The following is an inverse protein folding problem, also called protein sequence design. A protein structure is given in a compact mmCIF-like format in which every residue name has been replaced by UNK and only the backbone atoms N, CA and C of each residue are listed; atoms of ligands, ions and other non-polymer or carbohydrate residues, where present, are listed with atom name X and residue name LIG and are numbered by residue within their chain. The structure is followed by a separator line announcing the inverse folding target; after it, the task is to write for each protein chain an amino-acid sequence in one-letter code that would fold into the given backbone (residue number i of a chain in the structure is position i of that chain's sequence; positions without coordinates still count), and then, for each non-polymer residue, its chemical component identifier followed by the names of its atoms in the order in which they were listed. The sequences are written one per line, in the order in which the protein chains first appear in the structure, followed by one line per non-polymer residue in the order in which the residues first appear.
data_IF_157865104288
#
_entry.id   IF_157865104288
#
_cell.length_a   1.000
_cell.length_b   1.000
_cell.length_c   1.000
_cell.angle_alpha   90.00
_cell.angle_beta   90.00
_cell.angle_gamma   90.00
#
_symmetry.space_group_name_H-M   'P 1'
#
loop_
_entity.id
_entity.type
_entity.pdbx_description
1 polymer ?
#
# COMPACT_ATOMS: atom_id res chain seq x y z
N UNK A 1 5.05 -15.37 37.95
CA UNK A 1 5.55 -15.56 39.35
C UNK A 1 5.89 -13.91 39.96
N UNK A 2 5.00 -13.85 41.29
CA UNK A 2 5.79 -12.19 41.89
C UNK A 2 7.10 -12.26 42.56
N UNK A 3 8.04 -11.52 42.19
CA UNK A 3 8.97 -12.02 43.37
C UNK A 3 9.65 -10.17 43.18
N UNK A 4 10.80 -9.68 44.40
CA UNK A 4 11.45 -9.11 44.42
C UNK A 4 11.67 -7.96 43.37
N UNK A 5 11.48 -6.57 43.10
CA UNK A 5 11.69 -5.94 42.26
C UNK A 5 13.26 -5.81 41.85
N UNK A 6 14.10 -5.79 42.38
CA UNK A 6 15.78 -6.12 42.06
C UNK A 6 16.22 -7.46 41.74
N UNK A 7 15.76 -8.23 42.36
CA UNK A 7 16.03 -9.84 41.66
C UNK A 7 15.18 -9.88 40.19
N UNK A 8 13.65 -9.65 40.26
CA UNK A 8 13.12 -9.46 39.01
C UNK A 8 14.36 -8.86 37.69
N UNK A 9 14.55 -7.29 38.05
CA UNK A 9 15.49 -6.52 36.67
C UNK A 9 16.85 -6.88 37.23
N UNK A 10 17.33 -7.50 37.25
CA UNK A 10 18.78 -8.47 37.61
C UNK A 10 18.71 -9.55 36.23
N UNK A 11 17.76 -10.22 36.74
CA UNK A 11 17.39 -11.15 36.01
C UNK A 11 17.15 -11.01 34.03
N UNK A 12 16.35 -9.69 34.13
CA UNK A 12 16.12 -9.14 33.01
C UNK A 12 17.30 -8.60 32.45
N UNK A 13 17.89 -7.87 33.15
CA UNK A 13 19.33 -7.22 32.91
C UNK A 13 20.37 -7.71 31.97
N UNK A 14 20.52 -9.54 32.89
CA UNK A 14 21.54 -10.67 32.55
C UNK A 14 21.08 -10.73 31.13
N UNK A 15 19.98 -11.15 30.76
CA UNK A 15 19.50 -11.41 29.25
C UNK A 15 20.03 -10.40 28.49
N UNK A 16 20.42 -9.02 28.80
CA UNK A 16 20.98 -8.07 27.74
C UNK A 16 22.29 -8.31 27.30
N UNK A 17 22.89 -9.20 27.81
CA UNK A 17 24.62 -9.77 27.80
C UNK A 17 25.11 -10.35 26.52
N UNK A 18 23.58 -10.37 25.84
CA UNK A 18 23.91 -11.02 24.80
C UNK A 18 23.20 -10.07 23.49
N UNK A 19 22.94 -9.08 23.23
CA UNK A 19 22.26 -8.06 22.38
C UNK A 19 22.08 -8.54 21.29
N UNK A 20 22.69 -9.39 20.51
CA UNK A 20 22.64 -9.92 18.82
C UNK A 20 21.24 -10.67 19.07
N UNK A 21 21.19 -11.17 20.21
CA UNK A 21 19.70 -11.94 20.65
C UNK A 21 18.43 -11.37 20.59
N UNK A 22 18.59 -9.93 20.87
CA UNK A 22 17.80 -8.84 21.70
C UNK A 22 16.67 -8.87 20.23
N UNK A 23 15.51 -8.78 19.87
CA UNK A 23 14.61 -8.25 19.01
C UNK A 23 14.31 -6.68 19.43
N UNK A 24 13.65 -6.84 20.39
CA UNK A 24 13.32 -5.29 21.24
C UNK A 24 12.80 -5.55 22.49
N UNK A 25 12.89 -4.61 23.49
CA UNK A 25 12.62 -4.22 24.54
C UNK A 25 11.56 -3.15 24.24
N UNK A 26 10.58 -3.16 24.62
CA UNK A 26 9.11 -2.56 24.73
C UNK A 26 9.45 -1.76 26.29
N UNK A 27 9.32 -0.22 26.86
CA UNK A 27 8.96 -0.02 28.14
C UNK A 27 7.68 0.97 27.90
N UNK A 28 6.64 0.77 29.15
CA UNK A 28 5.65 1.55 28.84
C UNK A 28 4.94 1.61 30.19
N UNK A 29 4.06 2.06 30.12
CA UNK A 29 3.10 2.23 31.18
C UNK A 29 3.50 2.81 32.41
N UNK A 30 2.54 3.36 33.25
CA UNK A 30 2.95 4.54 34.72
C UNK A 30 3.24 3.45 35.57
N UNK A 31 3.80 3.59 36.95
CA UNK A 31 3.79 3.21 38.36
C UNK A 31 2.90 4.52 38.97
N UNK A 32 2.82 3.87 39.75
CA UNK A 32 1.76 4.77 41.02
C UNK A 32 1.90 5.79 41.51
N UNK A 33 1.14 7.40 41.17
CA UNK A 33 1.74 8.29 41.27
C UNK A 33 3.34 9.18 41.08
N UNK A 34 3.35 8.34 39.43
CA UNK A 34 4.32 8.70 38.79
C UNK A 34 3.70 9.68 37.45
N UNK A 35 4.75 10.08 36.73
CA UNK A 35 4.51 10.88 35.43
C UNK A 35 5.35 10.58 34.35
N UNK A 36 5.91 9.72 33.77
CA UNK A 36 7.14 9.50 33.11
C UNK A 36 7.12 10.39 31.93
N UNK A 37 8.07 11.26 30.98
CA UNK A 37 7.90 12.07 30.33
C UNK A 37 7.53 11.65 29.41
N UNK A 38 8.01 10.43 28.88
CA UNK A 38 7.65 9.33 27.71
C UNK A 38 6.52 8.19 27.95
N UNK A 39 5.39 8.44 26.83
CA UNK A 39 4.29 7.51 27.14
C UNK A 39 4.83 6.07 27.03
N UNK A 40 6.17 5.48 25.81
CA UNK A 40 6.74 4.99 25.75
C UNK A 40 8.17 4.74 25.41
N UNK A 41 8.51 3.90 25.38
CA UNK A 41 10.39 3.58 25.27
C UNK A 41 9.93 2.51 24.53
N UNK A 42 10.93 2.41 22.44
CA UNK A 42 11.32 0.93 22.03
C UNK A 42 13.01 1.42 21.52
N UNK A 43 13.46 0.04 22.29
CA UNK A 43 14.83 -0.24 22.46
C UNK A 43 14.82 -1.87 21.47
N UNK A 44 16.12 -0.91 20.76
CA UNK A 44 16.71 -2.54 19.74
C UNK A 44 18.33 -2.28 19.71
N UNK A 45 19.36 -3.34 19.12
CA UNK A 45 20.34 -3.68 19.06
C UNK A 45 20.00 -2.98 17.65
N UNK A 46 21.51 -2.35 17.59
CA UNK A 46 22.06 -1.73 15.71
C UNK A 46 23.14 -1.25 15.59
N UNK A 47 23.40 -2.08 14.59
CA UNK A 47 25.44 -1.87 14.19
C UNK A 47 25.35 -1.04 13.49
N UNK A 48 26.14 0.20 14.05
CA UNK A 48 26.68 1.23 13.37
C UNK A 48 28.23 1.42 13.07
N UNK A 49 28.55 2.37 12.72
CA UNK A 49 30.11 2.37 12.07
C UNK A 49 31.14 2.18 13.11
N UNK A 50 30.54 2.80 14.20
CA UNK A 50 31.30 2.46 15.41
C UNK A 50 30.88 1.14 16.60
N UNK A 51 30.50 0.36 15.52
CA UNK A 51 30.05 -1.12 16.60
C UNK A 51 28.99 -0.93 17.22
N UNK A 52 28.53 -2.21 17.70
CA UNK A 52 26.80 -2.68 18.03
C UNK A 52 26.61 -1.34 19.21
N UNK A 53 25.59 -0.82 19.20
CA UNK A 53 24.80 0.37 20.29
C UNK A 53 23.29 -0.17 20.32
N UNK A 54 22.94 0.15 21.46
CA UNK A 54 20.91 0.06 21.87
C UNK A 54 20.88 1.59 21.08
N UNK A 55 19.62 1.25 20.17
CA UNK A 55 18.80 2.48 19.63
C UNK A 55 17.53 2.49 20.34
N UNK A 56 17.04 3.51 21.27
CA UNK A 56 16.52 4.24 21.96
C UNK A 56 15.77 4.80 21.25
N UNK A 57 13.99 4.70 21.29
CA UNK A 57 13.36 5.14 20.46
C UNK A 57 12.44 5.36 21.60
N UNK A 58 12.16 6.91 21.95
CA UNK A 58 11.28 7.65 23.03
C UNK A 58 10.32 8.18 22.30
N UNK A 59 8.78 7.58 22.74
CA UNK A 59 7.49 8.24 22.13
C UNK A 59 6.85 9.47 23.41
N UNK A 60 6.88 10.65 22.96
CA UNK A 60 5.83 11.57 23.84
C UNK A 60 4.46 11.85 23.74
N UNK A 61 4.06 11.23 22.76
CA UNK A 61 2.35 10.79 22.07
C UNK A 61 2.43 11.49 21.07
N UNK A 62 3.35 12.84 20.65
CA UNK A 62 3.49 13.55 19.43
C UNK A 62 4.55 13.90 18.43
N UNK A 63 5.72 13.47 19.16
CA UNK A 63 7.25 13.18 18.57
C UNK A 63 7.87 11.84 18.82
N UNK A 64 8.23 11.48 18.03
CA UNK A 64 9.33 10.36 18.29
C UNK A 64 10.99 11.06 18.26
N UNK A 65 11.82 10.56 19.39
CA UNK A 65 12.96 11.33 19.57
C UNK A 65 14.11 9.70 19.72
N UNK A 66 14.73 9.49 18.68
CA UNK A 66 15.70 8.44 18.33
C UNK A 66 17.17 8.79 19.32
N UNK A 67 17.99 7.99 20.21
CA UNK A 67 19.35 8.26 20.37
C UNK A 67 19.58 6.46 20.27
N UNK A 68 21.14 6.71 20.50
CA UNK A 68 22.20 5.08 20.09
C UNK A 68 22.28 5.21 21.80
N UNK A 69 22.75 4.18 22.43
CA UNK A 69 23.04 4.22 23.65
C UNK A 69 24.72 2.95 23.51
N UNK A 70 25.36 2.91 24.14
CA UNK A 70 26.97 1.98 24.09
C UNK A 70 26.29 1.13 24.80
N UNK A 71 26.52 -0.25 24.57
CA UNK A 71 25.62 -1.85 25.34
C UNK A 71 25.58 -1.13 26.65
N UNK A 72 27.04 -0.53 27.18
CA UNK A 72 26.90 -0.83 28.86
C UNK A 72 26.56 0.48 29.29
N UNK A 73 25.27 1.38 28.71
CA UNK A 73 24.88 2.77 29.42
C UNK A 73 23.46 2.42 29.18
N UNK A 74 22.49 1.03 29.06
CA UNK A 74 21.45 0.41 29.02
C UNK A 74 21.10 -0.19 30.82
N UNK A 75 20.23 0.38 31.43
CA UNK A 75 20.41 0.36 32.78
C UNK A 75 18.59 0.16 32.81
N UNK A 76 18.17 -1.00 33.13
CA UNK A 76 16.38 -1.21 33.46
C UNK A 76 16.06 -0.99 34.66
N UNK A 77 16.83 -0.63 35.58
CA UNK A 77 16.37 0.23 36.58
C UNK A 77 16.45 1.50 36.83
N UNK A 78 17.31 2.15 35.98
CA UNK A 78 17.10 3.89 36.02
C UNK A 78 16.09 3.52 35.25
N UNK A 79 15.70 2.92 34.15
CA UNK A 79 14.00 3.27 34.03
C UNK A 79 12.88 2.83 34.73
N UNK A 80 12.68 2.18 35.19
CA UNK A 80 11.90 1.88 36.89
C UNK A 80 11.89 3.15 37.76
N UNK A 81 12.91 3.76 38.22
CA UNK A 81 13.50 4.91 38.75
C UNK A 81 12.50 6.33 38.16
N UNK A 82 12.18 6.03 36.53
CA UNK A 82 11.92 7.32 35.90
C UNK A 82 10.34 7.43 35.74
N UNK A 83 9.99 6.57 36.43
CA UNK A 83 8.57 5.91 36.71
C UNK A 83 7.67 5.36 35.74
N UNK A 84 8.49 4.53 34.92
CA UNK A 84 7.59 3.43 33.89
C UNK A 84 7.23 2.22 35.11
N UNK A 85 5.91 1.12 34.40
CA UNK A 85 5.57 0.21 35.06
C UNK A 85 5.86 -1.37 34.51
N UNK A 86 5.95 -1.21 33.28
CA UNK A 86 6.14 -2.46 32.19
C UNK A 86 7.51 -2.44 31.60
N UNK A 87 8.45 -3.62 31.46
CA UNK A 87 8.98 -4.06 30.59
C UNK A 87 8.68 -5.28 30.03
N UNK A 88 8.94 -5.16 28.13
CA UNK A 88 8.52 -6.41 27.53
C UNK A 88 9.90 -6.91 27.10
N UNK A 89 11.09 -7.53 27.10
CA UNK A 89 11.90 -8.14 25.98
C UNK A 89 11.89 -9.47 25.32
N UNK A 90 11.78 -8.92 23.98
CA UNK A 90 11.51 -9.85 23.43
C UNK A 90 12.75 -10.56 22.42
N UNK A 91 13.74 -12.05 23.17
CA UNK A 91 14.68 -12.34 22.21
C UNK A 91 14.53 -13.31 21.06
N UNK A 92 15.56 -13.83 20.26
CA UNK A 92 15.37 -15.36 19.56
C UNK A 92 14.67 -16.61 20.13
N UNK A 93 15.07 -16.61 21.54
CA UNK A 93 15.03 -17.83 22.42
C UNK A 93 13.94 -17.60 23.95
N UNK A 94 13.24 -16.73 24.08
CA UNK A 94 12.38 -16.17 25.40
C UNK A 94 12.11 -14.64 24.99
N UNK A 95 10.74 -14.66 25.31
CA UNK A 95 10.20 -13.50 25.91
C UNK A 95 10.14 -13.58 27.42
N UNK A 96 9.91 -11.94 27.98
CA UNK A 96 9.79 -11.47 29.37
C UNK A 96 9.22 -10.70 29.33
N UNK A 97 8.03 -10.32 29.94
CA UNK A 97 7.62 -9.58 30.54
C UNK A 97 7.74 -9.63 32.38
N UNK A 98 8.10 -8.21 32.81
CA UNK A 98 8.24 -7.89 33.79
C UNK A 98 7.30 -6.26 33.96
N UNK A 99 6.07 -6.66 35.32
CA UNK A 99 4.96 -5.85 35.28
C UNK A 99 5.44 -5.43 36.64
N UNK A 100 5.40 -4.34 37.52
CA UNK A 100 5.31 -3.51 38.53
C UNK A 100 3.98 -3.69 39.49
N UNK A 101 3.91 -4.17 40.42
CA UNK A 101 2.77 -4.45 40.90
C UNK A 101 2.14 -2.64 41.92
N UNK A 102 0.94 -2.96 42.74
CA UNK A 102 0.48 -1.99 43.17
C UNK A 102 1.55 -1.86 44.85
N UNK A 103 2.12 -2.91 45.61
CA UNK A 103 2.77 -3.37 46.37
C UNK A 103 4.25 -2.71 46.37
N UNK A 104 4.43 -2.78 44.65
CA UNK A 104 6.31 -2.30 44.65
C UNK A 104 6.81 -3.91 44.37
N UNK A 105 6.41 -4.82 44.13
CA UNK A 105 7.13 -6.10 44.02
C UNK A 105 6.47 -6.09 42.28
N UNK A 106 7.69 -6.93 41.69
CA UNK A 106 7.52 -7.57 40.14
C UNK A 106 6.76 -8.92 39.89
N UNK A 107 5.76 -8.70 38.72
CA UNK A 107 5.11 -9.80 38.23
C UNK A 107 5.98 -10.17 37.09
N UNK A 108 6.67 -10.79 37.11
CA UNK A 108 7.77 -11.57 36.27
C UNK A 108 7.08 -12.88 35.48
N UNK A 109 7.04 -12.65 34.41
CA UNK A 109 6.67 -14.08 33.16
C UNK A 109 7.61 -14.35 32.22
N UNK A 110 8.30 -15.66 31.80
CA UNK A 110 9.12 -15.63 30.66
C UNK A 110 8.56 -16.98 29.80
N UNK A 111 8.38 -17.23 28.57
CA UNK A 111 7.97 -17.91 27.75
C UNK A 111 8.96 -18.25 26.83
N UNK A 112 9.19 -19.54 26.44
CA UNK A 112 10.23 -19.72 25.52
C UNK A 112 9.76 -19.88 23.85
N UNK A 113 10.29 -18.28 22.91
CA UNK A 113 9.80 -18.65 21.85
C UNK A 113 10.92 -19.20 21.07
N UNK A 114 11.02 -19.28 19.64
CA UNK A 114 11.95 -19.56 18.63
C UNK A 114 11.27 -18.38 17.45
N UNK A 115 12.30 -17.48 17.54
CA UNK A 115 12.09 -16.11 16.47
C UNK A 115 13.58 -16.15 15.94
N UNK A 116 13.44 -15.62 15.05
CA UNK A 116 14.39 -14.94 13.77
C UNK A 116 15.44 -14.48 14.22
N UNK A 117 16.52 -14.28 13.75
CA UNK A 117 17.59 -13.20 14.70
C UNK A 117 17.01 -11.68 14.22
N UNK A 118 18.02 -11.37 15.01
CA UNK A 118 17.77 -9.67 15.38
C UNK A 118 17.66 -9.05 14.10
N UNK A 119 17.29 -8.38 13.73
CA UNK A 119 18.19 -7.61 12.56
C UNK A 119 18.65 -6.23 13.27
N UNK A 120 20.07 -6.74 12.45
CA UNK A 120 20.67 -5.43 13.52
C UNK A 120 21.20 -4.14 12.43
N UNK A 121 20.39 -4.09 11.22
CA UNK A 121 21.09 -3.08 10.65
C UNK A 121 20.10 -1.35 10.61
N UNK A 122 20.94 -0.74 10.94
CA UNK A 122 21.00 0.69 11.29
C UNK A 122 19.97 1.21 9.73
N UNK A 123 20.10 0.83 8.83
CA UNK A 123 19.20 1.13 7.70
C UNK A 123 17.98 0.50 8.11
N UNK A 124 16.72 0.76 7.90
CA UNK A 124 15.73 -0.18 7.44
C UNK A 124 15.53 -0.22 6.04
N UNK A 125 16.55 -1.15 5.79
CA UNK A 125 15.87 -2.16 4.03
C UNK A 125 14.80 -1.97 4.18
N UNK A 126 13.81 -0.93 3.80
CA UNK A 126 12.51 -1.31 3.83
C UNK A 126 11.86 -2.55 2.70
N UNK A 127 11.77 -3.13 3.71
CA UNK A 127 11.19 -4.57 3.00
C UNK A 127 10.72 -4.31 1.71
N UNK A 128 11.25 -4.73 0.74
CA UNK A 128 10.97 -4.98 -0.86
C UNK A 128 10.00 -6.09 -1.42
N UNK A 129 8.85 -5.58 -2.03
CA UNK A 129 7.99 -7.02 -2.24
C UNK A 129 8.98 -7.89 -3.46
N UNK A 130 9.38 -7.04 -4.31
CA UNK A 130 10.45 -7.46 -5.27
C UNK A 130 11.82 -6.14 -4.92
N UNK A 131 13.06 -7.28 -5.22
CA UNK A 131 14.00 -7.23 -5.39
C UNK A 131 14.43 -6.00 -6.47
N UNK A 132 15.71 -5.07 -6.06
CA UNK A 132 16.03 -4.29 -7.14
C UNK A 132 16.75 -5.31 -8.27
N UNK A 133 17.16 -6.07 -8.21
CA UNK A 133 18.15 -7.20 -8.90
C UNK A 133 17.30 -7.94 -9.54
N UNK A 134 15.74 -7.75 -9.05
CA UNK A 134 15.35 -9.01 -9.93
C UNK A 134 15.51 -8.81 -11.64
N UNK A 135 15.74 -9.95 -12.12
CA UNK A 135 15.65 -9.78 -13.88
C UNK A 135 14.73 -8.91 -14.67
N UNK A 136 13.65 -9.00 -14.19
CA UNK A 136 12.31 -7.91 -14.80
C UNK A 136 12.77 -6.46 -14.33
N UNK A 137 13.63 -5.89 -13.72
CA UNK A 137 14.40 -4.92 -13.49
C UNK A 137 15.23 -4.52 -14.20
N UNK A 138 15.85 -5.63 -14.58
CA UNK A 138 17.38 -5.39 -15.29
C UNK A 138 17.34 -4.63 -16.65
N UNK A 139 15.75 -6.14 -16.65
CA UNK A 139 15.40 -5.97 -18.33
C UNK A 139 14.57 -4.75 -18.74
N UNK A 140 13.83 -4.42 -17.51
CA UNK A 140 12.80 -2.75 -17.80
C UNK A 140 13.91 -1.70 -18.11
N UNK A 141 15.05 -1.85 -17.48
CA UNK A 141 16.46 -1.19 -17.63
C UNK A 141 16.48 0.12 -16.18
N UNK A 142 15.16 -0.49 -15.65
CA UNK A 142 15.00 0.27 -13.94
C UNK A 142 16.51 -0.18 -13.09
N UNK A 143 16.91 -1.21 -13.19
CA UNK A 143 18.32 -1.27 -12.66
C UNK A 143 19.20 -1.55 -13.95
N UNK A 144 20.88 -1.12 -13.12
CA UNK A 144 22.09 -2.22 -13.90
C UNK A 144 22.05 -3.49 -14.05
N UNK A 145 22.88 -3.88 -15.45
CA UNK A 145 23.02 -5.48 -14.92
C UNK A 145 23.70 -6.19 -13.94
N UNK A 146 23.94 -5.19 -12.97
CA UNK A 146 24.73 -5.53 -11.94
C UNK A 146 23.04 -6.14 -10.37
N UNK A 147 22.29 -5.60 -10.68
CA UNK A 147 21.37 -5.41 -10.08
C UNK A 147 20.89 -3.88 -9.12
N UNK A 148 21.84 -2.79 -9.66
CA UNK A 148 21.82 -1.91 -8.96
C UNK A 148 20.35 -0.41 -9.53
N UNK A 149 19.81 -0.21 -8.56
CA UNK A 149 18.76 0.38 -8.89
C UNK A 149 19.73 1.89 -9.39
N UNK A 150 18.92 2.58 -11.04
CA UNK A 150 19.67 3.41 -11.33
C UNK A 150 18.86 4.53 -11.03
N UNK A 151 19.88 5.87 -10.90
CA UNK A 151 19.30 6.75 -10.25
C UNK A 151 18.26 7.59 -10.50
N UNK A 152 18.17 7.44 -12.14
CA UNK A 152 17.27 8.38 -12.94
C UNK A 152 15.85 7.65 -13.14
N UNK A 153 15.73 5.74 -12.47
CA UNK A 153 14.44 5.54 -12.43
C UNK A 153 14.01 4.64 -11.19
N UNK A 154 14.56 5.54 -10.29
CA UNK A 154 14.02 5.38 -8.73
C UNK A 154 12.74 5.34 -8.29
N UNK A 155 11.94 6.16 -8.74
CA UNK A 155 10.65 6.69 -9.27
C UNK A 155 9.89 6.34 -9.67
N UNK A 156 10.52 4.99 -10.39
CA UNK A 156 9.29 4.12 -11.36
C UNK A 156 9.79 2.87 -10.17
N UNK A 157 10.87 2.46 -10.01
CA UNK A 157 10.86 1.49 -8.86
C UNK A 157 9.95 1.74 -7.73
N UNK A 158 9.86 3.08 -7.00
CA UNK A 158 9.09 3.35 -5.71
C UNK A 158 7.81 3.16 -6.16
N UNK A 159 7.43 3.28 -7.52
CA UNK A 159 5.79 3.74 -7.94
C UNK A 159 5.63 2.28 -8.10
N UNK A 160 6.27 1.01 -8.40
CA UNK A 160 5.73 -0.52 -8.63
C UNK A 160 5.83 -0.87 -6.85
N UNK A 161 6.66 -0.54 -6.21
CA UNK A 161 6.81 -0.88 -4.78
C UNK A 161 5.61 -0.35 -3.93
N UNK A 162 4.89 0.68 -4.10
CA UNK A 162 3.72 0.98 -3.50
C UNK A 162 2.36 0.55 -4.25
N UNK A 163 2.62 0.05 -6.02
CA UNK A 163 1.53 -0.49 -6.40
C UNK A 163 1.29 -1.72 -5.44
N UNK A 164 2.60 -2.87 -5.33
CA UNK A 164 2.60 -4.34 -4.66
C UNK A 164 1.82 -3.82 -3.62
N UNK A 165 2.62 -3.33 -2.92
CA UNK A 165 1.86 -3.19 -1.64
C UNK A 165 0.40 -3.34 -1.52
N UNK A 166 -0.54 -2.10 -2.12
CA UNK A 166 -1.89 -2.03 -2.60
C UNK A 166 -2.24 -3.37 -3.10
N UNK A 167 -1.76 -3.58 -4.10
CA UNK A 167 -2.26 -5.21 -4.59
C UNK A 167 -1.96 -6.30 -3.35
N UNK A 168 -1.06 -6.28 -2.50
CA UNK A 168 -0.96 -7.34 -1.68
C UNK A 168 -2.02 -7.68 -0.65
N UNK A 169 -2.47 -6.10 0.00
CA UNK A 169 -3.48 -5.95 0.85
C UNK A 169 -4.74 -5.80 0.48
N UNK A 170 -5.19 -6.33 -1.30
CA UNK A 170 -6.50 -6.17 -1.92
C UNK A 170 -6.84 -7.51 -2.14
N UNK A 171 -6.00 -8.32 -2.45
CA UNK A 171 -5.57 -9.75 -2.43
C UNK A 171 -6.57 -10.55 -1.18
N UNK A 172 -7.72 -11.70 -2.10
CA UNK A 172 -8.37 -12.17 -0.48
C UNK A 172 -7.41 -13.64 0.05
N UNK A 173 -7.38 -13.67 0.97
CA UNK A 173 -6.36 -14.63 1.69
C UNK A 173 -6.92 -16.11 1.39
N UNK A 174 -7.98 -16.26 1.44
CA UNK A 174 -8.75 -16.76 1.36
C UNK A 174 -9.23 -17.78 -0.10
N UNK A 175 -8.62 -16.96 -1.15
CA UNK A 175 -8.34 -17.51 -2.45
C UNK A 175 -7.58 -18.88 -2.41
N UNK A 176 -8.71 -19.57 -3.70
CA UNK A 176 -7.87 -20.84 -3.64
C UNK A 176 -6.79 -20.88 -4.87
N UNK A 177 -5.09 -21.01 -4.60
CA UNK A 177 -4.34 -20.71 -5.16
C UNK A 177 -4.21 -22.05 -5.90
N UNK A 178 -4.56 -22.93 -6.44
CA UNK A 178 -4.86 -23.69 -7.16
C UNK A 178 -5.48 -22.84 -8.63
N UNK A 179 -6.72 -22.44 -8.41
CA UNK A 179 -7.62 -21.76 -9.35
C UNK A 179 -6.32 -20.41 -9.96
N UNK A 180 -6.97 -21.11 -11.47
CA UNK A 180 -6.00 -20.04 -12.28
C UNK A 180 -6.46 -18.13 -11.90
N UNK A 181 -5.20 -17.38 -11.75
CA UNK A 181 -5.45 -16.00 -11.61
C UNK A 181 -5.12 -15.29 -12.42
N UNK A 182 -6.36 -14.94 -13.49
CA UNK A 182 -6.24 -13.75 -14.72
C UNK A 182 -6.25 -12.51 -14.04
N UNK A 183 -5.44 -11.78 -14.65
CA UNK A 183 -5.37 -10.46 -14.34
C UNK A 183 -5.06 -9.68 -16.13
N UNK A 184 -5.49 -8.88 -16.16
CA UNK A 184 -5.71 -7.55 -17.67
C UNK A 184 -5.28 -6.47 -16.78
N UNK A 185 -4.37 -6.04 -17.66
CA UNK A 185 -3.33 -4.98 -17.54
C UNK A 185 -3.98 -4.03 -18.71
N UNK A 186 -5.12 -2.73 -18.53
CA UNK A 186 -6.22 -1.91 -19.58
C UNK A 186 -4.77 -0.39 -19.91
N UNK A 187 -4.28 -0.06 -20.91
CA UNK A 187 -3.22 0.92 -20.90
C UNK A 187 -1.85 -0.03 -20.15
N UNK A 188 -1.34 -1.15 -20.21
CA UNK A 188 -0.12 -1.48 -20.29
C UNK A 188 1.33 -0.56 -20.17
N UNK A 189 1.27 0.29 -21.69
CA UNK A 189 2.38 0.95 -22.00
C UNK A 189 3.19 0.18 -21.97
N UNK A 190 4.82 0.35 -21.12
CA UNK A 190 6.24 -0.48 -20.78
C UNK A 190 6.08 -1.50 -20.08
N UNK A 191 5.25 -2.32 -20.22
CA UNK A 191 4.40 -3.45 -18.73
C UNK A 191 5.10 -3.75 -17.42
N UNK A 192 6.14 -2.18 -17.38
CA UNK A 192 6.76 -2.64 -16.10
C UNK A 192 5.68 -2.89 -14.55
N UNK A 193 4.18 -2.35 -14.48
CA UNK A 193 3.88 -3.09 -13.51
C UNK A 193 2.93 -4.09 -13.84
N UNK A 194 2.68 -4.22 -14.78
CA UNK A 194 2.22 -5.44 -15.74
C UNK A 194 3.37 -6.75 -15.17
N UNK A 195 4.34 -7.04 -15.29
CA UNK A 195 5.14 -7.40 -14.91
C UNK A 195 5.89 -7.63 -13.67
N UNK A 196 5.43 -6.71 -12.77
CA UNK A 196 5.77 -6.57 -11.25
C UNK A 196 3.94 -7.49 -10.33
N UNK A 197 3.30 -7.06 -11.14
CA UNK A 197 2.00 -7.71 -10.59
C UNK A 197 2.24 -8.95 -10.75
N UNK A 198 2.38 -9.32 -12.22
CA UNK A 198 2.71 -11.13 -12.36
C UNK A 198 3.84 -11.73 -11.51
N UNK A 199 4.68 -11.17 -11.67
CA UNK A 199 6.24 -11.84 -11.06
C UNK A 199 5.89 -11.94 -9.51
N UNK A 200 5.08 -10.61 -9.03
CA UNK A 200 5.06 -10.72 -7.39
C UNK A 200 3.33 -12.15 -6.94
N UNK A 201 2.14 -11.73 -7.79
CA UNK A 201 1.61 -12.92 -7.52
C UNK A 201 2.30 -14.26 -7.69
N UNK A 202 2.58 -14.87 -8.51
CA UNK A 202 3.25 -15.87 -8.73
C UNK A 202 4.18 -16.26 -7.69
N UNK A 203 5.09 -15.12 -7.32
CA UNK A 203 5.83 -15.27 -6.14
C UNK A 203 5.12 -15.56 -4.91
N UNK A 204 3.90 -15.09 -5.06
CA UNK A 204 3.00 -15.59 -3.34
C UNK A 204 1.82 -16.67 -4.10
N UNK A 205 2.58 -17.74 -4.68
CA UNK A 205 1.89 -19.15 -5.11
C UNK A 205 0.74 -19.07 -6.29
N UNK A 206 0.28 -18.05 -6.78
CA UNK A 206 -1.12 -17.69 -7.47
C UNK A 206 -0.12 -18.58 -8.47
N UNK A 207 -1.36 -19.77 -9.51
CA UNK A 207 -1.06 -19.55 -11.30
C UNK A 207 -1.62 -18.05 -11.53
N UNK A 208 -1.14 -17.49 -12.29
CA UNK A 208 -1.33 -16.23 -13.06
C UNK A 208 -1.33 -16.53 -14.56
N UNK A 209 -2.50 -15.83 -14.98
CA UNK A 209 -2.79 -15.63 -16.31
C UNK A 209 -2.45 -13.99 -16.78
N UNK A 210 -1.22 -13.47 -17.57
CA UNK A 210 -2.05 -11.62 -17.48
C UNK A 210 -1.57 -11.45 -19.25
N UNK A 211 -2.64 -10.74 -19.18
CA UNK A 211 -2.93 -10.00 -20.80
C UNK A 211 -2.84 -8.64 -20.38
N UNK A 212 -1.54 -7.60 -21.12
CA UNK A 212 -1.45 -6.65 -21.32
C UNK A 212 -2.16 -5.91 -22.87
N UNK A 213 -2.91 -4.88 -22.41
CA UNK A 213 -3.58 -3.80 -23.45
C UNK A 213 -2.74 -3.02 -23.84
N UNK A 214 -2.52 -2.41 -24.56
CA UNK A 214 -2.12 -0.75 -25.34
C UNK A 214 -2.27 -0.54 -26.78
N UNK A 215 -2.76 0.65 -26.72
CA UNK A 215 -2.89 0.70 -28.38
C UNK A 215 -1.77 0.91 -29.38
N UNK A 216 -0.56 1.53 -29.25
CA UNK A 216 0.48 1.16 -29.85
C UNK A 216 0.86 -0.30 -30.11
N UNK A 217 1.66 -0.51 -31.19
CA UNK A 217 1.70 -1.56 -32.39
C UNK A 217 3.49 -1.74 -31.33
N UNK A 218 4.10 -0.26 -31.77
CA UNK A 218 5.61 -0.67 -30.96
C UNK A 218 5.39 -1.10 -29.57
N UNK A 219 4.73 -0.48 -28.44
CA UNK A 219 4.70 -1.13 -26.96
C UNK A 219 4.05 -2.47 -26.88
N UNK A 220 3.37 -2.91 -27.82
CA UNK A 220 3.75 -4.61 -28.22
C UNK A 220 4.99 -5.47 -28.50
N UNK A 221 5.12 -4.60 -30.00
CA UNK A 221 6.10 -5.45 -30.07
C UNK A 221 7.83 -5.69 -29.02
N UNK A 222 7.50 -4.81 -28.34
CA UNK A 222 8.36 -4.31 -27.21
C UNK A 222 8.56 -5.20 -25.93
N UNK A 223 7.31 -5.23 -25.43
CA UNK A 223 6.61 -6.53 -24.38
C UNK A 223 6.82 -7.56 -24.73
N UNK A 224 6.58 -8.10 -26.03
CA UNK A 224 6.16 -9.17 -26.33
C UNK A 224 7.86 -10.00 -26.34
N UNK A 225 8.71 -9.31 -26.69
CA UNK A 225 10.26 -9.65 -27.02
C UNK A 225 10.95 -9.36 -25.78
N UNK A 226 10.27 -8.58 -24.31
CA UNK A 226 10.62 -8.97 -23.17
C UNK A 226 10.14 -9.80 -22.20
N UNK A 227 8.69 -10.13 -22.85
CA UNK A 227 8.91 -11.45 -21.81
C UNK A 227 8.97 -13.06 -22.61
N UNK A 228 9.21 -12.88 -24.12
CA UNK A 228 10.39 -13.68 -24.07
C UNK A 228 11.62 -13.93 -24.25
N UNK A 229 12.15 -12.93 -23.78
CA UNK A 229 13.73 -12.70 -22.82
C UNK A 229 13.65 -13.39 -21.48
N UNK A 230 12.73 -12.94 -21.11
CA UNK A 230 12.34 -13.38 -19.31
C UNK A 230 11.53 -14.60 -19.20
N UNK A 231 11.55 -15.88 -20.58
CA UNK A 231 10.48 -16.84 -20.62
C UNK A 231 8.99 -17.05 -19.69
N UNK A 232 9.04 -15.70 -19.96
CA UNK A 232 7.41 -15.67 -19.27
C UNK A 232 6.04 -15.66 -20.78
N UNK A 233 6.27 -15.96 -22.04
CA UNK A 233 5.57 -15.56 -23.04
C UNK A 233 4.39 -17.18 -22.79
N UNK A 234 4.48 -17.74 -22.19
CA UNK A 234 3.07 -19.07 -21.82
C UNK A 234 2.31 -18.27 -21.10
N UNK A 235 2.85 -17.38 -19.87
CA UNK A 235 1.85 -16.75 -19.05
C UNK A 235 1.27 -15.40 -19.06
N UNK A 236 1.83 -14.43 -19.94
CA UNK A 236 1.78 -13.20 -20.14
C UNK A 236 1.70 -13.21 -21.79
N UNK A 237 0.62 -12.19 -22.11
CA UNK A 237 0.50 -11.89 -23.53
C UNK A 237 -0.03 -10.56 -23.48
N UNK A 238 0.32 -9.94 -24.83
CA UNK A 238 -0.29 -8.51 -25.35
C UNK A 238 -0.81 -8.43 -26.41
N UNK A 239 -1.81 -7.53 -26.62
CA UNK A 239 -2.54 -7.10 -27.62
C UNK A 239 -2.43 -5.87 -27.78
N UNK A 240 -2.39 -5.02 -29.08
CA UNK A 240 -2.60 -4.14 -29.62
C UNK A 240 -3.76 -3.47 -29.88
N UNK A 241 -4.90 -3.10 -29.13
CA UNK A 241 -6.11 -3.01 -29.50
C UNK A 241 -6.72 -1.79 -28.55
N UNK A 242 -7.42 -0.46 -28.93
CA UNK A 242 -8.21 -0.15 -27.83
C UNK A 242 -9.01 -0.83 -27.17
N UNK A 243 -8.88 -0.03 -26.26
CA UNK A 243 -9.90 -0.48 -24.45
C UNK A 243 -11.59 -0.34 -24.83
N UNK A 244 -11.56 0.35 -25.60
CA UNK A 244 -13.09 0.89 -26.29
C UNK A 244 -13.52 -0.65 -27.33
N UNK A 245 -12.25 -1.20 -28.27
CA UNK A 245 -13.03 -2.17 -28.91
C UNK A 245 -12.58 -3.75 -28.32
N UNK A 246 -12.08 -3.48 -27.28
CA UNK A 246 -11.51 -4.84 -26.78
C UNK A 246 -12.80 -6.02 -26.09
N UNK A 247 -13.08 -7.16 -26.91
CA UNK A 247 -14.19 -7.85 -26.26
C UNK A 247 -13.63 -8.18 -25.13
N UNK A 248 -15.43 -8.61 -24.57
CA UNK A 248 -15.72 -8.72 -23.48
C UNK A 248 -15.15 -10.48 -22.65
N UNK A 249 -14.51 -10.55 -21.27
CA UNK A 249 -14.07 -11.60 -21.54
C UNK A 249 -13.49 -11.40 -20.06
N UNK A 250 -13.74 -13.05 -19.03
CA UNK A 250 -14.15 -13.30 -17.39
C UNK A 250 -12.44 -12.94 -17.38
N UNK A 251 -11.93 -11.87 -16.23
CA UNK A 251 -10.94 -11.93 -15.36
C UNK A 251 -11.03 -11.48 -14.34
N UNK A 252 -9.97 -11.88 -13.17
CA UNK A 252 -10.52 -11.55 -11.78
C UNK A 252 -9.81 -10.42 -11.74
N UNK A 253 -9.01 -9.69 -11.94
CA UNK A 253 -8.29 -8.44 -12.10
C UNK A 253 -8.23 -7.64 -12.68
N UNK A 254 -8.46 -6.34 -13.05
CA UNK A 254 -8.54 -5.76 -14.04
C UNK A 254 -7.23 -4.45 -13.60
N UNK A 255 -6.29 -3.84 -14.02
CA UNK A 255 -5.37 -2.84 -13.72
C UNK A 255 -5.37 -2.37 -14.12
N UNK A 256 -5.62 -0.46 -14.22
CA UNK A 256 -5.64 0.51 -15.25
C UNK A 256 -4.65 1.77 -14.53
N UNK A 257 -3.67 1.97 -14.92
CA UNK A 257 -2.79 2.97 -14.66
C UNK A 257 -2.14 3.82 -15.17
N UNK A 258 -2.40 3.89 -16.73
CA UNK A 258 -1.62 4.66 -17.64
C UNK A 258 -2.77 4.92 -18.32
N UNK A 259 -4.01 4.22 -18.05
CA UNK A 259 -5.06 4.91 -19.29
C UNK A 259 -5.45 6.32 -18.64
N UNK A 260 -5.13 7.30 -19.65
CA UNK A 260 -5.23 8.62 -19.56
C UNK A 260 -6.55 9.29 -19.87
N UNK A 261 -6.91 10.05 -18.80
CA UNK A 261 -8.32 10.77 -19.46
C UNK A 261 -9.60 9.58 -19.62
N UNK A 262 -10.55 9.95 -21.18
CA UNK A 262 -11.29 9.30 -20.76
C UNK A 262 -11.13 7.84 -21.07
N UNK A 263 -9.82 7.06 -21.37
CA UNK A 263 -9.31 5.67 -21.44
C UNK A 263 -9.62 4.85 -20.10
N UNK A 264 -9.37 5.82 -19.11
CA UNK A 264 -10.05 5.33 -17.77
C UNK A 264 -11.25 4.77 -17.51
N UNK A 265 -12.64 5.71 -18.01
CA UNK A 265 -13.81 5.68 -18.50
C UNK A 265 -14.34 4.41 -19.23
N UNK A 266 -12.95 4.13 -20.15
CA UNK A 266 -13.23 2.72 -21.04
C UNK A 266 -12.60 1.37 -20.41
N UNK A 267 -11.50 1.79 -19.56
CA UNK A 267 -11.44 0.54 -18.83
C UNK A 267 -12.03 0.44 -17.56
N UNK A 268 -12.78 1.07 -16.78
CA UNK A 268 -13.65 1.10 -15.67
C UNK A 268 -14.74 0.28 -16.75
N UNK A 269 -15.82 0.82 -17.44
CA UNK A 269 -16.64 0.26 -18.51
C UNK A 269 -16.62 -1.15 -18.83
N UNK A 270 -15.19 -1.66 -19.17
CA UNK A 270 -15.08 -2.57 -19.75
C UNK A 270 -14.86 -3.79 -18.71
N UNK A 271 -14.17 -3.55 -17.48
CA UNK A 271 -13.93 -4.27 -16.33
C UNK A 271 -15.59 -4.44 -15.61
N UNK A 272 -16.02 -3.45 -15.33
CA UNK A 272 -17.63 -3.62 -15.26
C UNK A 272 -18.60 -4.57 -16.33
N UNK A 273 -18.48 -4.55 -17.35
CA UNK A 273 -19.40 -5.90 -18.52
C UNK A 273 -18.74 -6.97 -17.98
N UNK A 274 -17.17 -7.15 -18.35
CA UNK A 274 -16.92 -8.10 -18.42
C UNK A 274 -17.39 -8.68 -16.78
N UNK A 275 -17.86 -7.79 -15.77
CA UNK A 275 -17.95 -8.78 -14.52
C UNK A 275 -16.67 -8.80 -13.40
N UNK A 276 -15.55 -8.27 -13.63
CA UNK A 276 -14.10 -8.16 -12.86
C UNK A 276 -14.25 -8.22 -11.47
N UNK A 277 -14.13 -8.88 -10.44
CA UNK A 277 -14.15 -9.23 -9.10
C UNK A 277 -13.00 -7.87 -8.26
N UNK A 278 -12.29 -7.86 -9.29
CA UNK A 278 -11.49 -6.63 -8.33
C UNK A 278 -10.92 -5.21 -9.69
N UNK A 279 -10.74 -4.22 -9.37
CA UNK A 279 -10.22 -3.10 -10.14
C UNK A 279 -9.82 -1.83 -9.66
N UNK A 280 -8.33 -2.15 -9.99
CA UNK A 280 -7.06 -0.86 -9.34
C UNK A 280 -7.24 -0.29 -10.68
N UNK A 281 -7.93 1.17 -10.40
CA UNK A 281 -7.27 2.21 -11.58
C UNK A 281 -7.00 3.60 -11.22
N UNK A 282 -5.60 3.66 -11.31
CA UNK A 282 -5.09 5.14 -10.91
C UNK A 282 -5.42 5.87 -12.29
N UNK A 283 -6.04 7.23 -12.34
CA UNK A 283 -6.29 8.04 -13.21
C UNK A 283 -5.19 9.49 -14.02
N UNK A 284 -4.52 8.87 -14.60
CA UNK A 284 -3.61 10.25 -14.97
C UNK A 284 -3.85 11.31 -15.39
N UNK A 285 -4.92 11.94 -16.23
CA UNK A 285 -5.50 13.00 -16.66
C UNK A 285 -7.22 12.75 -16.71
N UNK A 286 -8.15 14.09 -15.96
CA UNK A 286 -9.08 14.08 -15.66
C UNK A 286 -10.00 15.60 -16.77
N UNK A 287 -9.67 15.48 -18.06
CA UNK A 287 -10.15 16.69 -18.69
C UNK A 287 -11.20 16.61 -19.16
N UNK A 288 -12.06 15.10 -18.95
CA UNK A 288 -13.28 15.29 -19.61
C UNK A 288 -14.32 16.13 -18.68
N UNK A 289 -14.61 15.62 -17.63
CA UNK A 289 -15.04 16.77 -16.61
C UNK A 289 -14.50 18.28 -16.28
N UNK A 290 -13.42 18.04 -16.44
CA UNK A 290 -12.97 20.08 -16.59
C UNK A 290 -12.88 20.72 -17.37
N UNK A 291 -13.53 19.96 -18.89
CA UNK A 291 -13.54 20.63 -20.10
C UNK A 291 -15.20 21.19 -20.03
N UNK A 292 -16.12 20.22 -19.01
CA UNK A 292 -17.43 20.44 -19.10
C UNK A 292 -17.80 21.64 -18.03
N UNK A 293 -16.80 21.54 -16.93
CA UNK A 293 -17.01 23.05 -16.06
C UNK A 293 -17.25 24.41 -16.38
N UNK A 294 -18.10 24.36 -17.36
CA UNK A 294 -17.96 25.97 -17.90
C UNK A 294 -18.94 27.18 -16.56
N UNK A 295 -19.64 26.49 -15.77
CA UNK A 295 -20.23 27.36 -14.89
C UNK A 295 -20.00 26.46 -13.60
N UNK A 296 -19.66 27.15 -12.75
CA UNK A 296 -19.80 26.36 -11.42
C UNK A 296 -20.61 26.72 -10.53
N UNK A 297 -21.57 25.55 -9.65
CA UNK A 297 -22.66 25.77 -9.12
C UNK A 297 -22.76 26.51 -7.83
N UNK A 298 -23.13 27.75 -7.16
CA UNK A 298 -23.05 28.19 -6.26
C UNK A 298 -23.11 27.84 -5.06
N UNK A 299 -22.40 28.04 -4.05
CA UNK A 299 -21.10 28.68 -3.59
C UNK A 299 -19.81 28.28 -4.31
N UNK A 300 -19.70 27.40 -5.04
CA UNK A 300 -18.13 26.52 -5.84
C UNK A 300 -17.10 27.99 -6.70
N UNK A 301 -18.05 29.08 -6.95
CA UNK A 301 -17.05 30.48 -7.21
C UNK A 301 -16.07 30.91 -6.87
N UNK A 302 -16.30 30.56 -5.32
CA UNK A 302 -14.55 30.87 -4.60
C UNK A 302 -13.68 29.84 -4.86
N UNK A 303 -13.90 28.86 -5.57
CA UNK A 303 -12.85 27.97 -5.51
C UNK A 303 -12.68 27.65 -7.06
N UNK A 304 -13.66 27.36 -7.92
CA UNK A 304 -13.56 27.36 -9.10
C UNK A 304 -12.67 29.15 -10.24
N UNK A 305 -12.67 30.14 -9.13
CA UNK A 305 -12.11 31.21 -9.79
C UNK A 305 -11.28 30.72 -10.30
N UNK A 306 -9.73 30.31 -9.64
CA UNK A 306 -8.44 29.99 -9.85
C UNK A 306 -8.39 29.14 -10.72
N UNK A 307 -7.77 28.99 -12.10
CA UNK A 307 -7.65 27.97 -12.70
C UNK A 307 -6.77 26.89 -12.43
N UNK A 308 -6.03 27.16 -11.77
CA UNK A 308 -5.37 25.66 -10.79
C UNK A 308 -6.59 25.14 -9.60
N UNK A 309 -6.98 25.66 -9.13
CA UNK A 309 -7.95 24.86 -8.09
C UNK A 309 -9.24 24.35 -9.06
N UNK A 310 -9.51 24.99 -10.00
CA UNK A 310 -10.73 24.55 -10.76
C UNK A 310 -10.18 23.33 -11.10
N UNK A 311 -9.08 22.96 -11.95
CA UNK A 311 -8.53 22.28 -12.57
C UNK A 311 -8.58 21.09 -10.99
N UNK A 312 -8.23 21.04 -10.31
CA UNK A 312 -8.26 20.16 -8.72
C UNK A 312 -9.29 19.94 -8.88
N UNK A 313 -10.75 20.81 -8.09
CA UNK A 313 -12.07 20.70 -8.29
C UNK A 313 -12.65 19.71 -9.39
N UNK A 314 -12.42 19.69 -10.42
CA UNK A 314 -12.41 18.86 -11.72
C UNK A 314 -11.96 17.42 -11.64
N UNK A 315 -10.60 17.31 -11.31
CA UNK A 315 -10.05 15.81 -10.45
C UNK A 315 -10.81 15.21 -9.31
N UNK A 316 -10.92 15.90 -8.83
CA UNK A 316 -11.90 15.78 -7.70
C UNK A 316 -13.21 14.50 -7.97
N UNK A 317 -14.13 15.75 -8.62
CA UNK A 317 -15.43 15.66 -9.37
C UNK A 317 -15.17 14.23 -10.09
N UNK A 318 -14.11 13.97 -11.00
CA UNK A 318 -14.20 13.40 -12.00
C UNK A 318 -13.74 11.71 -11.41
N UNK A 319 -12.91 11.59 -10.45
CA UNK A 319 -12.83 10.54 -9.51
C UNK A 319 -13.57 10.31 -8.29
N UNK A 320 -14.70 10.88 -7.84
CA UNK A 320 -15.94 10.40 -7.19
C UNK A 320 -17.14 10.13 -7.64
N UNK A 321 -16.95 10.54 -9.05
CA UNK A 321 -18.32 10.00 -9.36
C UNK A 321 -17.71 8.88 -10.08
N UNK A 322 -16.37 8.31 -10.98
CA UNK A 322 -16.01 6.75 -11.47
C UNK A 322 -16.47 6.37 -10.06
N UNK A 323 -15.80 6.30 -8.87
CA UNK A 323 -16.01 5.53 -7.60
C UNK A 323 -17.89 5.47 -7.22
N UNK A 324 -18.36 6.64 -7.67
CA UNK A 324 -19.69 6.52 -7.08
C UNK A 324 -20.44 5.58 -7.72
N UNK A 325 -20.30 5.92 -9.37
CA UNK A 325 -20.61 4.55 -10.63
C UNK A 325 -20.58 3.13 -10.38
N UNK A 326 -19.08 3.25 -9.64
CA UNK A 326 -18.87 1.73 -9.53
C UNK A 326 -19.49 0.84 -8.10
N UNK A 327 -20.01 2.03 -7.43
CA UNK A 327 -20.86 2.05 -6.03
C UNK A 327 -21.95 1.39 -6.19
N UNK A 328 -23.14 2.35 -7.39
CA UNK A 328 -24.51 1.89 -7.43
C UNK A 328 -24.19 1.13 -8.09
N UNK A 329 -23.32 0.14 -9.07
CA UNK A 329 -23.27 -1.01 -10.02
C UNK A 329 -22.55 -2.14 -8.95
N UNK A 330 -22.68 -2.29 -7.53
CA UNK A 330 -22.62 -3.30 -6.51
C UNK A 330 -21.28 -3.01 -6.31
N UNK A 331 -20.04 -2.73 -6.65
CA UNK A 331 -18.84 -2.20 -5.95
C UNK A 331 -18.90 -1.60 -4.41
N UNK A 332 -17.63 -2.39 -3.96
CA UNK A 332 -17.28 -1.43 -2.81
C UNK A 332 -16.13 -0.74 -3.64
N UNK A 333 -16.04 0.40 -3.17
CA UNK A 333 -15.19 1.12 -3.93
C UNK A 333 -14.44 2.39 -2.38
N UNK A 334 -13.15 2.49 -2.53
CA UNK A 334 -11.92 3.60 -2.24
C UNK A 334 -11.08 3.85 -3.14
N UNK A 335 -11.24 5.45 -2.76
CA UNK A 335 -10.26 6.54 -2.90
C UNK A 335 -8.78 6.45 -1.89
N UNK A 336 -7.65 5.88 -2.43
CA UNK A 336 -6.31 5.90 -1.55
C UNK A 336 -5.33 6.08 -2.33
N UNK A 337 -4.49 7.13 -1.87
CA UNK A 337 -3.33 7.16 -1.90
C UNK A 337 -2.22 6.40 -2.39
N UNK A 338 -1.77 6.52 -3.86
CA UNK A 338 -1.07 5.72 -4.44
C UNK A 338 0.52 5.16 -4.34
N UNK A 339 1.24 6.26 -4.36
CA UNK A 339 2.15 6.98 -4.02
C UNK A 339 2.53 8.44 -3.84
N UNK A 340 3.54 8.58 -3.10
CA UNK A 340 3.70 10.23 -2.20
C UNK A 340 3.56 11.18 -3.52
N UNK A 341 2.98 12.25 -2.46
CA UNK A 341 2.74 13.16 -3.68
C UNK A 341 3.79 14.05 -4.05
N UNK A 342 4.66 13.90 -3.23
CA UNK A 342 6.17 14.39 -3.87
C UNK A 342 7.33 13.89 -5.50
N UNK A 343 6.06 12.13 -5.90
CA UNK A 343 6.83 11.65 -6.92
C UNK A 343 5.62 11.83 -8.55
N UNK A 344 4.48 12.38 -7.62
CA UNK A 344 3.13 12.63 -8.66
C UNK A 344 2.36 13.58 -7.70
N UNK A 345 1.86 14.46 -8.04
CA UNK A 345 0.28 15.49 -8.17
C UNK A 345 -0.37 14.35 -8.32
N UNK A 346 -0.37 13.62 -9.43
CA UNK A 346 -1.60 12.54 -9.51
C UNK A 346 -1.40 11.31 -8.91
N UNK A 347 -1.68 11.17 -7.58
CA UNK A 347 -1.49 9.93 -6.62
C UNK A 347 -2.35 9.36 -5.81
N UNK A 348 -4.00 9.54 -6.59
CA UNK A 348 -4.89 8.27 -6.43
C UNK A 348 -4.91 7.19 -7.05
N UNK A 349 -5.48 6.70 -6.34
CA UNK A 349 -5.95 4.99 -7.31
C UNK A 349 -7.48 4.60 -6.73
N UNK A 350 -8.53 4.88 -7.30
CA UNK A 350 -9.64 3.94 -7.38
C UNK A 350 -9.64 2.49 -7.10
N UNK A 351 -9.74 1.59 -5.73
CA UNK A 351 -10.30 0.47 -5.84
C UNK A 351 -11.47 0.11 -5.92
N UNK A 352 -12.07 -1.20 -6.47
CA UNK A 352 -13.50 -1.17 -6.69
C UNK A 352 -13.56 -3.08 -6.57
N UNK A 353 -13.78 -3.36 -5.54
CA UNK A 353 -14.17 -4.86 -4.96
C UNK A 353 -15.49 -5.03 -5.36
N UNK A 354 -15.96 -6.28 -6.51
CA UNK A 354 -17.20 -6.36 -6.39
C UNK A 354 -18.25 -7.59 -5.61
N UNK A 355 -19.21 -6.65 -4.77
CA UNK A 355 -19.51 -6.87 -3.51
C UNK A 355 -20.99 -7.71 -4.12
N UNK A 356 -22.03 -7.28 -4.90
CA UNK A 356 -23.23 -7.30 -5.43
C UNK A 356 -24.29 -6.63 -4.42
N UNK A 357 -23.65 -6.12 -3.61
CA UNK A 357 -24.21 -5.00 -2.64
C UNK A 357 -25.63 -3.83 -3.55
N UNK A 358 -26.91 -4.08 -3.19
CA UNK A 358 -27.36 -3.43 -3.72
C UNK A 358 -27.62 -1.94 -3.95
N UNK A 359 -27.96 -0.79 -5.08
CA UNK A 359 -27.60 0.17 -5.29
C UNK A 359 -28.67 1.31 -4.00
N UNK A 360 -28.06 2.08 -3.34
CA UNK A 360 -29.19 2.66 -2.53
C UNK A 360 -29.29 4.08 -3.07
N UNK A 361 -30.62 4.33 -2.38
CA UNK A 361 -31.33 5.78 -2.96
C UNK A 361 -30.67 6.87 -3.06
N UNK A 362 -29.86 7.06 -1.60
CA UNK A 362 -29.42 8.68 -1.20
C UNK A 362 -28.12 8.23 -2.24
N UNK A 363 -27.13 7.39 -2.63
CA UNK A 363 -26.04 7.29 -3.62
C UNK A 363 -26.10 7.73 -4.85
N UNK A 364 -27.47 6.63 -5.20
CA UNK A 364 -27.93 7.45 -6.65
C UNK A 364 -28.26 9.28 -6.72
N UNK A 365 -28.90 9.22 -5.83
CA UNK A 365 -29.76 10.66 -5.36
C UNK A 365 -28.15 11.67 -5.47
N UNK A 366 -27.20 11.71 -5.13
CA UNK A 366 -26.46 12.27 -4.99
C UNK A 366 -25.56 12.38 -5.66
N UNK A 367 -25.51 11.20 -6.82
CA UNK A 367 -24.72 11.37 -8.07
C UNK A 367 -25.08 12.13 -9.08
N UNK A 368 -26.77 12.02 -8.93
CA UNK A 368 -27.63 12.59 -10.55
C UNK A 368 -27.74 14.30 -9.71
N UNK A 369 -27.51 14.67 -8.63
CA UNK A 369 -27.28 15.86 -8.19
C UNK A 369 -26.00 16.57 -8.62
N UNK A 370 -25.41 15.85 -7.92
CA UNK A 370 -23.82 16.47 -8.56
C UNK A 370 -23.74 17.04 -10.30
N UNK A 371 -24.40 15.73 -10.69
CA UNK A 371 -24.32 15.74 -12.42
C UNK A 371 -25.16 17.06 -12.71
N UNK A 372 -26.44 17.20 -12.19
CA UNK A 372 -27.00 18.35 -12.40
C UNK A 372 -26.81 19.59 -11.75
N UNK A 373 -26.41 19.64 -11.32
CA UNK A 373 -25.53 21.31 -10.17
C UNK A 373 -24.44 21.74 -11.14
N UNK A 374 -23.25 20.33 -11.02
CA UNK A 374 -22.13 20.48 -11.86
C UNK A 374 -22.74 21.16 -14.08
N UNK A 375 -23.68 20.39 -14.13
CA UNK A 375 -24.09 20.71 -15.52
C UNK A 375 -23.30 19.06 -16.45
N UNK A 376 -22.65 18.67 -16.01
CA UNK A 376 -21.94 17.29 -17.15
C UNK A 376 -22.32 16.06 -17.22
N UNK A 377 -21.99 15.43 -18.56
CA UNK A 377 -22.08 14.45 -18.89
C UNK A 377 -20.98 13.77 -18.72
N UNK A 378 -20.94 12.52 -17.53
CA UNK A 378 -19.90 11.89 -17.31
C UNK A 378 -19.61 10.95 -18.50
N UNK A 379 -18.18 10.83 -19.13
CA UNK A 379 -18.16 9.80 -20.33
C UNK A 379 -18.14 8.30 -19.72
N UNK A 380 -18.04 8.01 -18.27
CA UNK A 380 -18.43 7.21 -17.51
C UNK A 380 -19.63 6.43 -18.02
N UNK A 381 -20.51 7.49 -17.37
CA UNK A 381 -22.16 6.70 -17.33
C UNK A 381 -22.46 6.76 -18.82
N UNK A 382 -22.23 7.29 -19.79
CA UNK A 382 -22.57 7.11 -20.83
C UNK A 382 -22.69 5.96 -21.26
N UNK A 383 -21.30 5.51 -21.10
CA UNK A 383 -21.11 3.51 -21.63
C UNK A 383 -20.88 2.75 -20.67
N UNK A 384 -22.00 3.40 -19.39
CA UNK A 384 -22.16 2.11 -18.73
C UNK A 384 -23.61 2.23 -18.61
N UNK A 385 -24.51 3.05 -19.58
CA UNK A 385 -25.64 3.54 -19.48
C UNK A 385 -26.86 2.22 -18.91
N UNK A 386 -26.66 1.10 -20.01
CA UNK A 386 -27.47 -0.32 -19.69
C UNK A 386 -27.34 -0.52 -18.53
N UNK A 387 -26.16 -1.23 -17.51
CA UNK A 387 -25.79 -1.23 -16.70
C UNK A 387 -26.55 -0.60 -15.47
N UNK A 388 -26.32 0.74 -15.25
CA UNK A 388 -26.93 1.72 -14.93
C UNK A 388 -28.48 1.98 -14.62
N UNK A 389 -29.00 1.63 -15.58
CA UNK A 389 -30.66 1.86 -15.74
C UNK A 389 -31.31 0.47 -15.51
N UNK A 390 -30.42 -0.71 -15.41
CA UNK A 390 -30.92 -2.11 -14.73
C UNK A 390 -30.86 -2.02 -13.04
N UNK A 391 -30.18 -0.84 -12.23
CA UNK A 391 -29.63 -0.68 -10.87
C UNK A 391 -30.71 0.71 -10.75
N UNK A 392 -31.06 1.30 -11.80
CA UNK A 392 -31.72 2.67 -11.09
C UNK A 392 -33.47 2.01 -10.91
N UNK A 393 -33.72 1.02 -11.72
CA UNK A 393 -35.27 0.78 -11.85
C UNK A 393 -35.72 1.48 -13.24
#
# INVERSE_FOLDING_TARGET
MIEDLDKALSRAQDVLASPESIRRICISGKAKGKQPEQVRIDIRPVALKAGLHWQVVSHDGKRDTTKNLALGELSLARLFNLGYSNILIESTSQEINLRLTKSGEAQFSTKRVELDAAELTHDRTKERLLSADDEIFIELGISDQNGKLKPSRSDKFIQVQEFLKILSHSLNEKRDKNQELKVIDLGCGHAYLTLAAHKYLSKQGYRVKTVGIDERQDSRKRNIALVEKLKMSKEITFQATKIANLELANFDIAIALHACDTASDDAISWAVKSGVEMILVAPCCHHDIQRQMKEAPAPWNIATRHGIINERVGDILTDSIRAGVLKILGYRTDIIEFVAGEHTPRNLMIRAFKTGAPAQRADIAELEQIITQWKIEPALMVRLKEELSVRLG
#
